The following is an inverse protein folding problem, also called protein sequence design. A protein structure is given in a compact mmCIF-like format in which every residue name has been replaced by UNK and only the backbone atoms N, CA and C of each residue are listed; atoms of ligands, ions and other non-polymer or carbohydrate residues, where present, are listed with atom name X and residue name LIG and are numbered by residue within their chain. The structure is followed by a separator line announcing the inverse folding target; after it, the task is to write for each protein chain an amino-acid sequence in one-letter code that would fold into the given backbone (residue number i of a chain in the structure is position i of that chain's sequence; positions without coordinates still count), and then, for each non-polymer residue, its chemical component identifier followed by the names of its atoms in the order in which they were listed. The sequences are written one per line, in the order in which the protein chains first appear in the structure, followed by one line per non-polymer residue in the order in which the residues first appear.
data_IF_507747983147
#
_entry.id   IF_507747983147
#
_cell.length_a   1.000
_cell.length_b   1.000
_cell.length_c   1.000
_cell.angle_alpha   90.00
_cell.angle_beta   90.00
_cell.angle_gamma   90.00
#
_symmetry.space_group_name_H-M   'P 1'
#
loop_
_entity.id
_entity.type
_entity.pdbx_description
1 polymer ?
#
# COMPACT_ATOMS: atom_id res chain seq x y z
N UNK A 1 -12.63 -11.60 19.24
CA UNK A 1 -13.21 -10.72 19.29
C UNK A 1 -12.02 -11.14 20.70
N UNK A 2 -10.72 -10.39 20.49
CA UNK A 2 -9.92 -9.72 21.62
C UNK A 2 -10.86 -8.66 22.52
N UNK A 3 -11.32 -9.25 23.49
CA UNK A 3 -12.38 -8.11 24.78
C UNK A 3 -11.40 -7.66 25.31
N UNK A 4 -10.46 -6.60 24.58
CA UNK A 4 -10.17 -5.30 25.01
C UNK A 4 -11.33 -4.67 26.08
N UNK A 5 -11.42 -5.13 27.66
CA UNK A 5 -12.28 -3.79 27.82
C UNK A 5 -11.53 -2.82 28.41
N UNK A 6 -12.06 -1.85 28.22
CA UNK A 6 -11.45 -0.75 28.21
C UNK A 6 -10.99 -0.20 29.79
N UNK A 7 -11.40 -1.02 30.43
CA UNK A 7 -11.58 -0.36 32.06
C UNK A 7 -10.77 -1.34 32.70
N UNK A 8 -10.03 -2.26 32.20
CA UNK A 8 -9.25 -3.28 32.94
C UNK A 8 -7.87 -3.78 32.31
N UNK A 9 -6.84 -2.94 32.65
CA UNK A 9 -5.50 -2.83 32.19
C UNK A 9 -4.79 -4.81 32.08
N UNK A 10 -5.52 -5.24 32.38
CA UNK A 10 -5.47 -6.99 32.32
C UNK A 10 -5.82 -7.36 31.15
N UNK A 11 -5.24 -7.55 30.49
CA UNK A 11 -5.58 -8.82 28.99
C UNK A 11 -5.97 -9.92 29.62
N UNK A 12 -7.35 -10.65 28.86
CA UNK A 12 -7.44 -11.74 28.65
C UNK A 12 -7.68 -12.95 27.11
N UNK A 13 -7.33 -13.90 27.10
CA UNK A 13 -8.03 -14.51 26.41
C UNK A 13 -9.13 -15.72 26.45
N UNK A 14 -9.35 -16.35 25.34
CA UNK A 14 -10.56 -17.12 25.41
C UNK A 14 -10.03 -18.62 25.28
N UNK A 15 -10.40 -19.37 26.31
CA UNK A 15 -9.70 -20.71 26.58
C UNK A 15 -11.31 -21.82 25.69
N UNK A 16 -10.64 -21.85 24.69
CA UNK A 16 -12.00 -23.24 24.09
C UNK A 16 -11.61 -24.74 25.05
N UNK A 17 -12.48 -25.65 25.52
CA UNK A 17 -12.49 -26.68 25.71
C UNK A 17 -13.61 -27.53 24.87
N UNK A 18 -12.76 -28.73 24.48
CA UNK A 18 -13.52 -29.38 23.67
C UNK A 18 -13.87 -30.88 24.43
N UNK A 19 -15.07 -31.09 24.73
CA UNK A 19 -15.51 -32.26 25.41
C UNK A 19 -16.49 -33.56 24.77
N UNK A 20 -16.01 -34.29 24.17
CA UNK A 20 -17.34 -35.04 23.41
C UNK A 20 -17.72 -34.39 22.53
N UNK A 21 -18.79 -33.80 22.13
CA UNK A 21 -19.81 -33.38 20.97
C UNK A 21 -19.95 -32.15 21.81
N UNK A 22 -19.14 -31.35 22.25
CA UNK A 22 -19.41 -30.13 23.35
C UNK A 22 -18.33 -28.93 23.35
N UNK A 23 -17.84 -27.91 22.57
CA UNK A 23 -17.20 -26.91 22.80
C UNK A 23 -17.51 -25.86 23.71
N UNK A 24 -16.49 -25.83 24.61
CA UNK A 24 -17.04 -24.27 25.79
C UNK A 24 -16.17 -23.54 25.88
N UNK A 25 -16.65 -22.29 26.13
CA UNK A 25 -16.03 -20.74 25.77
C UNK A 25 -15.60 -20.34 26.67
N UNK A 26 -14.52 -19.93 27.63
CA UNK A 26 -14.37 -19.55 28.84
C UNK A 26 -13.08 -18.67 28.84
N UNK A 27 -13.48 -17.35 29.40
CA UNK A 27 -12.50 -16.11 29.31
C UNK A 27 -11.63 -16.46 30.52
N UNK A 28 -10.06 -16.39 30.18
CA UNK A 28 -9.36 -16.46 31.20
C UNK A 28 -8.51 -15.09 31.26
N UNK A 29 -8.60 -14.48 32.18
CA UNK A 29 -8.02 -13.08 32.81
C UNK A 29 -6.14 -13.75 32.68
N UNK A 30 -5.76 -12.72 32.38
CA UNK A 30 -3.95 -13.26 32.60
C UNK A 30 -3.51 -12.97 34.19
N UNK A 31 -3.00 -14.08 34.56
CA UNK A 31 -2.74 -14.20 36.12
C UNK A 31 -3.85 -14.01 37.13
N UNK A 32 -5.10 -14.86 36.63
CA UNK A 32 -6.27 -14.98 37.29
C UNK A 32 -7.09 -16.10 37.02
N UNK A 33 -8.36 -16.67 37.79
CA UNK A 33 -9.06 -17.69 37.43
C UNK A 33 -9.54 -17.56 35.95
N UNK A 34 -10.01 -19.08 35.51
CA UNK A 34 -10.63 -19.24 34.68
C UNK A 34 -11.99 -19.31 34.67
N UNK A 35 -12.95 -18.32 34.11
CA UNK A 35 -14.33 -17.55 34.28
C UNK A 35 -15.33 -19.10 33.87
N UNK A 36 -16.70 -19.23 34.76
CA UNK A 36 -17.37 -20.26 33.83
C UNK A 36 -17.48 -19.95 32.05
N UNK A 37 -18.32 -20.68 31.68
CA UNK A 37 -18.28 -20.63 30.27
C UNK A 37 -19.01 -19.98 30.15
N UNK A 38 -18.90 -18.92 29.29
CA UNK A 38 -20.18 -17.79 28.85
C UNK A 38 -20.75 -18.11 27.21
N UNK A 39 -20.21 -19.33 26.59
CA UNK A 39 -20.89 -19.61 25.45
C UNK A 39 -20.98 -21.55 25.37
N UNK A 40 -21.26 -22.37 24.72
CA UNK A 40 -21.31 -23.61 24.72
C UNK A 40 -22.48 -24.09 23.53
N UNK A 41 -21.19 -24.88 22.59
CA UNK A 41 -22.16 -25.07 21.30
C UNK A 41 -21.93 -27.02 21.25
N UNK A 42 -22.73 -27.25 20.85
CA UNK A 42 -23.44 -28.50 21.04
C UNK A 42 -22.83 -29.22 19.43
N UNK A 43 -21.75 -29.71 18.97
CA UNK A 43 -21.03 -29.95 17.67
C UNK A 43 -22.57 -31.21 17.10
N UNK A 44 -22.97 -32.08 17.75
CA UNK A 44 -24.00 -32.66 17.46
C UNK A 44 -25.17 -32.03 16.74
N UNK A 45 -25.55 -30.48 16.92
CA UNK A 45 -26.73 -29.83 16.62
C UNK A 45 -25.97 -28.97 15.26
N UNK A 46 -24.99 -29.19 14.80
CA UNK A 46 -23.94 -28.47 13.36
C UNK A 46 -24.51 -29.51 12.34
N UNK A 47 -25.69 -29.05 11.91
CA UNK A 47 -25.50 -29.85 10.15
C UNK A 47 -25.12 -29.38 10.05
N UNK A 48 -23.80 -30.04 8.79
CA UNK A 48 -23.21 -30.03 7.71
C UNK A 48 -23.88 -28.84 7.06
N UNK A 49 -23.83 -27.50 6.93
CA UNK A 49 -24.28 -27.07 5.90
C UNK A 49 -23.87 -27.43 4.93
N UNK A 50 -24.39 -28.12 3.98
CA UNK A 50 -23.90 -28.28 2.47
C UNK A 50 -23.78 -26.42 2.19
N UNK A 51 -22.94 -26.08 1.91
CA UNK A 51 -23.40 -24.49 1.55
C UNK A 51 -23.20 -24.43 -0.07
N UNK A 52 -24.44 -24.63 -0.30
CA UNK A 52 -25.07 -24.80 -1.62
C UNK A 52 -25.38 -23.51 -1.99
N UNK A 53 -25.61 -22.04 -1.32
CA UNK A 53 -25.56 -20.74 -1.71
C UNK A 53 -24.22 -20.00 -1.56
N UNK A 54 -23.13 -20.41 -1.69
CA UNK A 54 -22.49 -19.50 -1.76
C UNK A 54 -21.92 -19.07 -3.36
N UNK A 55 -22.32 -18.15 -3.47
CA UNK A 55 -22.34 -17.56 -5.02
C UNK A 55 -20.73 -17.61 -5.53
N UNK A 56 -20.72 -18.51 -6.31
CA UNK A 56 -19.26 -18.33 -7.51
C UNK A 56 -19.54 -17.24 -8.49
N UNK A 57 -19.10 -16.70 -8.74
CA UNK A 57 -18.76 -15.35 -9.22
C UNK A 57 -18.58 -15.91 -10.96
N UNK A 58 -19.32 -16.24 -12.31
CA UNK A 58 -19.40 -16.92 -13.37
C UNK A 58 -18.16 -16.06 -14.05
N UNK A 59 -16.92 -16.75 -14.44
CA UNK A 59 -16.11 -16.18 -14.71
C UNK A 59 -15.61 -16.18 -16.71
N UNK A 60 -16.84 -17.08 -16.99
CA UNK A 60 -16.95 -17.29 -17.98
C UNK A 60 -16.73 -16.42 -19.50
N UNK A 61 -17.40 -15.12 -19.30
CA UNK A 61 -17.25 -13.89 -19.37
C UNK A 61 -15.73 -13.38 -20.12
N UNK A 62 -14.82 -13.75 -18.91
CA UNK A 62 -13.25 -13.77 -19.14
C UNK A 62 -12.55 -14.00 -20.47
N UNK A 63 -13.38 -15.36 -20.72
CA UNK A 63 -12.72 -16.46 -22.10
C UNK A 63 -13.43 -15.79 -23.32
N UNK A 64 -14.19 -14.62 -22.97
CA UNK A 64 -15.14 -13.97 -24.44
C UNK A 64 -13.94 -12.95 -24.82
N UNK A 65 -12.71 -12.26 -23.97
CA UNK A 65 -12.08 -11.52 -24.44
C UNK A 65 -11.06 -11.94 -25.47
N UNK A 66 -10.71 -12.11 -26.56
CA UNK A 66 -10.01 -12.65 -26.84
C UNK A 66 -9.08 -12.23 -27.47
N UNK A 67 -8.39 -11.06 -26.80
CA UNK A 67 -7.29 -9.63 -26.73
C UNK A 67 -6.33 -10.21 -25.83
N UNK A 68 -7.02 -11.34 -24.67
CA UNK A 68 -6.13 -10.96 -23.53
C UNK A 68 -5.61 -12.36 -23.68
N UNK A 69 -4.50 -12.85 -24.04
CA UNK A 69 -3.92 -13.85 -23.71
C UNK A 69 -2.45 -14.20 -23.01
N UNK A 70 -2.55 -15.32 -22.54
CA UNK A 70 -1.44 -15.68 -21.52
C UNK A 70 -0.20 -15.79 -22.23
N UNK A 71 0.70 -14.80 -21.93
CA UNK A 71 2.28 -14.73 -23.12
C UNK A 71 3.37 -15.58 -22.34
N UNK A 72 3.24 -16.00 -21.46
CA UNK A 72 4.14 -16.97 -20.38
C UNK A 72 3.70 -16.72 -18.48
N UNK A 73 4.04 -17.71 -17.83
CA UNK A 73 2.94 -17.85 -16.36
C UNK A 73 4.39 -18.50 -15.90
N UNK A 74 4.53 -17.99 -14.79
CA UNK A 74 5.75 -18.32 -13.61
C UNK A 74 5.00 -18.53 -11.97
N UNK A 75 5.60 -19.69 -11.64
CA UNK A 75 4.62 -20.17 -10.31
C UNK A 75 6.05 -20.07 -9.18
N UNK A 76 5.84 -19.02 -8.23
CA UNK A 76 6.50 -18.74 -7.39
C UNK A 76 6.54 -19.93 -6.24
N UNK A 77 7.70 -20.08 -5.23
CA UNK A 77 7.18 -20.89 -4.22
C UNK A 77 6.89 -20.36 -3.12
N UNK A 78 6.78 -18.96 -2.73
CA UNK A 78 6.31 -18.00 -1.89
C UNK A 78 5.69 -17.24 -2.43
N UNK A 79 4.99 -16.44 -1.66
CA UNK A 79 4.29 -14.90 -1.92
C UNK A 79 4.50 -13.66 -2.36
N UNK A 80 4.04 -13.45 -3.52
CA UNK A 80 4.71 -12.07 -4.18
C UNK A 80 3.50 -11.05 -3.37
N UNK A 81 3.84 -10.53 -2.52
CA UNK A 81 3.01 -9.48 -1.99
C UNK A 81 2.93 -7.73 -2.20
N UNK A 82 3.77 -7.74 -3.52
CA UNK A 82 3.66 -6.46 -4.68
C UNK A 82 3.67 -6.82 -5.89
N UNK A 83 3.30 -5.68 -6.71
CA UNK A 83 3.41 -5.73 -8.13
C UNK A 83 4.34 -5.81 -8.43
N UNK A 84 5.18 -6.37 -9.70
CA UNK A 84 5.92 -5.96 -10.63
C UNK A 84 6.33 -4.74 -10.81
N UNK A 85 7.43 -4.49 -11.43
CA UNK A 85 8.06 -3.57 -12.26
C UNK A 85 8.38 -3.89 -13.51
N UNK A 86 7.94 -3.12 -14.56
CA UNK A 86 8.40 -3.11 -15.89
C UNK A 86 8.79 -2.43 -16.67
N UNK A 87 10.45 -2.50 -17.33
CA UNK A 87 10.85 -1.56 -18.18
C UNK A 87 11.61 -1.85 -19.50
N UNK A 88 10.97 -1.73 -20.71
CA UNK A 88 10.83 -2.40 -21.88
C UNK A 88 11.21 -3.59 -21.73
N UNK A 89 12.23 -4.79 -21.93
CA UNK A 89 12.16 -5.85 -22.15
C UNK A 89 12.56 -6.77 -20.45
N UNK A 90 12.90 -6.31 -19.51
CA UNK A 90 13.20 -6.61 -18.09
C UNK A 90 11.76 -6.46 -17.54
N UNK A 91 11.02 -7.32 -16.81
CA UNK A 91 10.14 -7.57 -15.86
C UNK A 91 10.93 -7.98 -14.07
N UNK A 92 10.76 -7.04 -13.19
CA UNK A 92 11.52 -7.06 -12.23
C UNK A 92 10.05 -7.48 -11.01
N UNK A 93 10.07 -8.50 -9.87
CA UNK A 93 9.63 -8.81 -8.65
C UNK A 93 9.91 -9.21 -7.75
N UNK A 94 9.54 -9.09 -6.81
CA UNK A 94 10.26 -9.54 -5.30
C UNK A 94 9.00 -10.51 -4.58
N UNK A 95 9.44 -10.85 -3.67
CA UNK A 95 8.79 -12.24 -2.79
C UNK A 95 9.15 -12.17 -1.53
N UNK A 96 8.31 -12.86 -0.49
CA UNK A 96 8.35 -12.79 0.40
C UNK A 96 9.43 -13.48 1.55
N UNK A 97 10.38 -14.65 0.73
CA UNK A 97 11.80 -15.36 0.42
C UNK A 97 12.74 -14.51 0.91
N UNK A 98 12.46 -12.72 0.27
CA UNK A 98 13.86 -11.90 0.13
C UNK A 98 13.99 -11.86 -1.08
N UNK A 99 13.77 -12.64 -2.12
CA UNK A 99 14.44 -12.65 -3.64
C UNK A 99 13.65 -12.09 -4.67
N UNK A 100 14.69 -10.87 -5.10
CA UNK A 100 14.20 -10.38 -6.37
C UNK A 100 14.58 -11.14 -7.83
N UNK A 101 13.54 -11.44 -8.26
CA UNK A 101 13.80 -11.64 -9.52
C UNK A 101 13.64 -10.69 -10.95
N UNK A 102 14.59 -11.30 -11.64
CA UNK A 102 14.64 -10.21 -12.71
C UNK A 102 14.45 -10.95 -14.18
N UNK A 103 13.26 -11.02 -14.79
CA UNK A 103 13.27 -11.54 -15.94
C UNK A 103 13.28 -11.09 -17.43
N UNK A 104 13.25 -11.97 -18.37
CA UNK A 104 13.06 -11.51 -19.53
C UNK A 104 11.29 -11.02 -19.76
N UNK A 105 11.31 -10.08 -19.93
CA UNK A 105 9.52 -9.60 -19.94
C UNK A 105 8.56 -10.38 -21.32
N UNK A 106 9.18 -11.06 -22.32
CA UNK A 106 9.02 -11.28 -23.36
C UNK A 106 8.37 -12.82 -23.44
N UNK A 107 9.56 -13.40 -22.64
CA UNK A 107 9.35 -15.14 -22.82
C UNK A 107 9.24 -15.75 -20.89
N UNK A 108 9.41 -14.79 -19.87
CA UNK A 108 9.38 -15.34 -18.54
C UNK A 108 10.65 -15.52 -17.72
N UNK A 109 11.60 -15.79 -18.88
CA UNK A 109 12.99 -16.40 -18.45
C UNK A 109 13.92 -15.63 -17.47
N UNK A 110 14.43 -16.13 -16.46
CA UNK A 110 15.10 -15.73 -15.62
C UNK A 110 16.61 -14.83 -16.04
N UNK A 111 16.33 -13.64 -16.21
CA UNK A 111 17.87 -13.07 -16.54
C UNK A 111 18.95 -12.98 -15.22
N UNK A 112 18.47 -13.05 -14.25
CA UNK A 112 18.99 -12.84 -12.46
C UNK A 112 17.91 -12.86 -11.52
N UNK A 113 18.71 -13.21 -10.41
CA UNK A 113 17.77 -12.93 -8.80
C UNK A 113 19.21 -13.01 -7.85
N UNK A 114 18.30 -11.53 -6.92
CA UNK A 114 19.35 -11.50 -5.72
C UNK A 114 18.65 -11.76 -4.89
N UNK A 115 19.25 -12.20 -3.43
CA UNK A 115 18.94 -12.66 -2.07
C UNK A 115 18.65 -11.10 -1.29
N UNK A 116 17.97 -10.53 -0.67
CA UNK A 116 18.10 -10.27 1.04
C UNK A 116 18.32 -10.69 1.69
N UNK A 117 18.80 -9.81 3.01
CA UNK A 117 18.40 -10.66 4.46
C UNK A 117 16.94 -10.85 4.81
N UNK A 118 16.53 -10.12 4.12
CA UNK A 118 14.42 -10.40 4.93
C UNK A 118 13.76 -10.44 4.17
N UNK A 119 12.68 -10.93 4.59
CA UNK A 119 11.41 -10.37 3.38
C UNK A 119 10.91 -8.97 2.62
N UNK A 120 10.93 -9.06 1.13
CA UNK A 120 10.12 -8.21 0.36
C UNK A 120 8.89 -7.57 0.10
N UNK A 121 8.88 -6.88 1.02
CA UNK A 121 7.11 -6.20 0.35
C UNK A 121 6.53 -5.22 -0.32
N UNK A 122 7.72 -4.67 -0.90
CA UNK A 122 7.84 -3.68 -1.78
C UNK A 122 8.06 -4.16 -3.05
N UNK A 123 7.39 -3.18 -4.04
CA UNK A 123 7.91 -3.05 -5.52
C UNK A 123 9.00 -2.64 -5.68
N UNK A 124 9.91 -3.12 -6.80
CA UNK A 124 10.98 -2.57 -7.07
C UNK A 124 10.81 -1.39 -7.96
N UNK A 125 11.67 -0.42 -8.19
CA UNK A 125 11.89 0.30 -8.99
C UNK A 125 13.17 0.40 -9.92
N UNK A 126 12.98 0.33 -11.23
CA UNK A 126 13.52 -0.01 -12.25
C UNK A 126 13.87 1.52 -12.61
N UNK A 127 15.28 1.38 -12.88
CA UNK A 127 15.94 2.87 -13.85
C UNK A 127 16.79 2.30 -15.08
N UNK A 128 17.45 3.12 -15.75
CA UNK A 128 18.36 2.89 -16.87
C UNK A 128 19.53 1.65 -16.34
N UNK A 129 20.07 2.19 -15.23
CA UNK A 129 21.24 1.45 -15.04
C UNK A 129 20.95 0.41 -13.32
N UNK A 130 20.07 0.82 -12.95
CA UNK A 130 19.97 0.55 -11.62
C UNK A 130 18.46 -0.26 -11.34
N UNK A 131 18.53 -1.47 -10.12
CA UNK A 131 17.19 -1.58 -9.45
C UNK A 131 17.20 -1.56 -8.12
N UNK A 132 16.44 -0.93 -7.71
CA UNK A 132 16.34 -0.26 -6.31
C UNK A 132 15.01 -1.00 -5.60
N UNK A 133 15.80 -1.51 -4.22
CA UNK A 133 14.14 -2.38 -3.89
C UNK A 133 14.85 -2.52 -1.97
N UNK A 134 13.86 -1.91 -1.92
CA UNK A 134 13.29 -2.17 -0.10
C UNK A 134 13.30 -3.36 0.34
N UNK A 135 14.48 -4.00 1.73
CA UNK A 135 14.03 -4.87 2.29
C UNK A 135 13.55 -4.86 4.07
N UNK A 136 12.93 -5.94 4.37
CA UNK A 136 12.79 -5.93 5.98
C UNK A 136 13.72 -6.38 6.85
N UNK A 137 14.71 -6.28 6.35
CA UNK A 137 16.24 -6.50 6.81
C UNK A 137 16.67 -4.88 7.07
N UNK A 138 15.78 -3.74 7.09
CA UNK A 138 16.17 -2.50 6.98
C UNK A 138 17.18 -1.98 5.86
N UNK A 139 17.20 -2.17 4.68
CA UNK A 139 18.25 -2.06 3.63
C UNK A 139 17.37 -1.57 2.28
N UNK A 140 18.14 -0.57 1.80
CA UNK A 140 17.98 -0.43 0.78
C UNK A 140 18.90 -0.55 -0.67
N UNK A 141 18.83 -1.30 -1.73
CA UNK A 141 19.69 -2.15 -2.58
C UNK A 141 19.44 -1.67 -3.40
N UNK A 142 20.51 -1.04 -4.25
CA UNK A 142 20.77 -0.75 -5.34
C UNK A 142 21.57 -1.75 -5.97
N UNK A 143 21.42 -2.61 -7.23
CA UNK A 143 21.32 -4.17 -7.99
C UNK A 143 21.79 -3.27 -9.42
N UNK A 144 22.90 -3.68 -9.98
CA UNK A 144 22.61 -3.66 -11.27
C UNK A 144 22.06 -4.38 -12.44
N UNK A 145 21.22 -3.51 -13.36
CA UNK A 145 20.03 -3.57 -13.98
C UNK A 145 20.10 -4.87 -14.81
N UNK A 146 21.77 -5.24 -15.28
CA UNK A 146 21.64 -6.71 -16.34
C UNK A 146 22.40 -7.61 -15.04
N UNK A 147 22.96 -7.52 -14.68
CA UNK A 147 24.02 -8.27 -13.64
C UNK A 147 22.99 -8.79 -12.40
N UNK A 148 22.68 -8.19 -11.59
CA UNK A 148 21.64 -8.17 -10.27
C UNK A 148 23.03 -8.26 -9.50
N UNK A 149 24.01 -7.69 -9.46
CA UNK A 149 25.21 -7.26 -8.10
C UNK A 149 24.53 -6.28 -7.74
N UNK A 150 25.33 -6.11 -6.64
CA UNK A 150 24.99 -5.06 -5.57
C UNK A 150 25.74 -4.12 -6.03
N UNK A 151 25.53 -2.70 -6.36
CA UNK A 151 26.20 -1.35 -6.37
C UNK A 151 26.96 -0.66 -5.25
N UNK A 152 25.49 -0.53 -4.68
CA UNK A 152 25.55 0.06 -3.34
C UNK A 152 24.34 -0.38 -2.51
N UNK A 153 24.51 -0.05 -0.49
CA UNK A 153 23.35 -0.80 0.13
C UNK A 153 23.52 0.53 1.05
N UNK A 154 22.58 0.76 1.21
CA UNK A 154 22.03 1.75 2.39
C UNK A 154 21.09 1.02 3.80
N UNK A 155 21.47 1.49 4.83
CA UNK A 155 20.93 0.64 5.83
C UNK A 155 20.20 1.66 7.15
N UNK A 156 18.86 1.57 6.84
CA UNK A 156 18.12 2.32 7.97
C UNK A 156 18.17 2.03 9.35
N UNK A 157 18.69 0.92 10.15
CA UNK A 157 18.49 0.23 11.14
C UNK A 157 17.12 -0.40 11.46
N UNK A 158 15.88 0.04 10.68
CA UNK A 158 14.65 -0.40 10.37
C UNK A 158 13.80 -1.35 8.95
N UNK A 159 12.64 -2.40 9.39
CA UNK A 159 12.51 -2.45 8.41
C UNK A 159 11.78 -1.44 7.07
N UNK A 160 11.96 -2.01 6.00
CA UNK A 160 11.44 -1.04 4.90
C UNK A 160 10.44 -1.74 4.66
N UNK A 161 8.71 -1.48 4.23
CA UNK A 161 7.68 -2.25 3.89
C UNK A 161 7.31 -1.05 2.39
N UNK A 162 8.28 0.44 2.23
CA UNK A 162 7.67 1.31 1.50
C UNK A 162 7.83 0.91 -0.18
N UNK A 163 8.15 1.49 -0.88
CA UNK A 163 8.44 1.55 -2.45
C UNK A 163 8.74 2.72 -2.23
N UNK A 164 10.31 1.94 -3.25
CA UNK A 164 11.16 3.05 -3.42
C UNK A 164 10.82 4.63 -4.65
N UNK A 165 11.09 5.35 -4.55
CA UNK A 165 10.64 6.46 -6.11
C UNK A 165 12.12 7.07 -6.29
N UNK A 166 12.33 7.16 -7.52
CA UNK A 166 13.06 7.70 -7.67
C UNK A 166 13.15 8.70 -9.11
N UNK A 167 13.51 10.04 -8.74
CA UNK A 167 13.64 10.96 -9.35
C UNK A 167 14.70 11.89 -9.78
N UNK A 168 14.81 12.18 -10.97
CA UNK A 168 16.12 12.91 -11.47
C UNK A 168 17.53 12.53 -10.31
N UNK A 169 17.76 11.06 -10.07
CA UNK A 169 18.88 10.31 -9.44
C UNK A 169 19.07 10.57 -7.93
N UNK A 170 17.65 10.94 -7.26
CA UNK A 170 17.45 10.73 -6.22
C UNK A 170 16.45 9.70 -5.88
N UNK A 171 17.01 9.07 -4.70
CA UNK A 171 15.88 7.60 -4.54
C UNK A 171 14.82 8.71 -3.02
N UNK A 172 14.08 8.45 -3.26
CA UNK A 172 13.32 9.04 -1.97
C UNK A 172 12.37 7.50 -1.37
N UNK A 173 12.29 7.12 0.06
CA UNK A 173 11.82 6.32 0.52
C UNK A 173 11.59 6.75 1.86
N UNK A 174 10.42 5.68 2.65
CA UNK A 174 10.16 6.07 4.21
C UNK A 174 10.65 4.56 4.52
N UNK A 175 10.67 4.95 5.95
CA UNK A 175 10.90 3.52 6.47
C UNK A 175 9.73 3.01 8.29
N UNK A 176 9.84 2.11 8.62
CA UNK A 176 8.93 1.79 9.52
C UNK A 176 9.30 2.51 11.31
N UNK A 177 10.17 3.41 10.92
CA UNK A 177 10.69 4.05 12.36
C UNK A 177 10.13 5.49 12.22
N UNK A 178 9.55 5.64 11.04
CA UNK A 178 9.00 7.17 11.10
C UNK A 178 9.92 7.94 10.61
N UNK A 179 10.74 8.09 9.53
CA UNK A 179 11.56 8.42 8.98
C UNK A 179 11.59 8.07 7.36
N UNK A 180 11.64 9.56 6.66
CA UNK A 180 12.01 9.56 5.43
C UNK A 180 13.35 10.26 4.82
N UNK A 181 13.94 9.24 4.02
CA UNK A 181 15.43 9.32 3.61
C UNK A 181 15.16 10.10 1.71
N UNK A 182 16.27 10.62 1.58
CA UNK A 182 16.59 11.23 0.40
C UNK A 182 18.17 10.27 -0.10
N UNK A 183 18.59 9.80 -0.59
CA UNK A 183 19.64 9.09 -1.12
C UNK A 183 20.03 9.26 -2.44
N UNK A 184 21.16 9.89 -2.85
CA UNK A 184 21.48 9.49 -4.21
C UNK A 184 21.63 8.40 -5.06
N UNK A 185 20.83 8.19 -5.93
CA UNK A 185 21.19 7.08 -7.02
C UNK A 185 22.21 6.56 -6.84
N UNK A 186 23.38 7.25 -7.71
CA UNK A 186 24.76 7.13 -7.91
C UNK A 186 25.60 6.11 -6.90
N UNK A 187 25.55 6.42 -5.76
CA UNK A 187 26.19 5.57 -4.62
C UNK A 187 25.48 5.41 -3.16
N UNK A 188 24.42 5.93 -3.33
CA UNK A 188 23.78 5.59 -2.00
C UNK A 188 23.74 6.72 -0.67
N UNK A 189 25.09 7.67 -1.20
CA UNK A 189 24.80 8.69 -0.32
C UNK A 189 23.98 9.50 0.28
N UNK A 190 23.57 9.56 1.58
CA UNK A 190 22.39 10.46 2.84
C UNK A 190 22.53 11.81 1.92
N UNK A 191 21.47 12.42 1.32
CA UNK A 191 21.09 13.84 0.92
C UNK A 191 20.56 14.65 2.51
N UNK A 192 19.51 14.22 2.84
CA UNK A 192 18.98 14.35 4.00
C UNK A 192 18.16 13.19 4.69
N UNK A 193 17.57 13.03 6.00
CA UNK A 193 16.42 13.11 6.57
C UNK A 193 15.15 13.65 7.15
N UNK A 194 13.92 12.71 6.66
CA UNK A 194 12.97 13.82 7.66
C UNK A 194 12.74 12.96 8.73
N UNK A 195 12.80 13.55 10.30
CA UNK A 195 12.47 12.66 11.24
C UNK A 195 11.33 13.14 11.92
N UNK A 196 10.49 12.25 12.88
CA UNK A 196 9.35 12.52 13.85
C UNK A 196 7.90 12.61 12.80
N UNK A 197 8.28 11.42 11.65
CA UNK A 197 7.01 11.62 11.38
C UNK A 197 5.98 10.25 11.86
N UNK A 198 4.59 10.71 12.30
CA UNK A 198 3.66 9.92 13.23
C UNK A 198 3.38 8.29 12.30
N UNK A 199 3.84 7.43 12.81
CA UNK A 199 3.55 5.90 12.80
C UNK A 199 4.42 5.87 11.84
N UNK A 200 4.23 4.50 11.16
CA UNK A 200 5.43 3.81 9.93
C UNK A 200 4.66 4.31 8.34
N UNK A 201 5.67 4.13 7.73
CA UNK A 201 5.60 4.39 5.82
C UNK A 201 5.36 3.24 5.38
N UNK A 202 4.72 2.84 4.60
CA UNK A 202 4.25 1.93 3.94
C UNK A 202 3.81 2.44 2.51
N UNK A 203 3.70 3.19 2.56
CA UNK A 203 3.50 3.90 0.88
C UNK A 203 4.16 4.47 0.10
N UNK A 204 4.16 4.50 -1.06
CA UNK A 204 5.23 4.96 -1.95
C UNK A 204 4.78 6.40 -2.26
N UNK A 205 5.81 7.33 -2.18
CA UNK A 205 5.63 8.96 -2.31
C UNK A 205 5.54 9.35 -3.13
N UNK A 206 4.75 10.53 -3.60
CA UNK A 206 4.90 11.36 -5.00
C UNK A 206 5.84 12.18 -4.80
N UNK A 207 6.40 12.56 -5.71
CA UNK A 207 7.54 13.75 -5.72
C UNK A 207 7.04 14.95 -7.15
N UNK A 208 7.00 16.35 -7.17
CA UNK A 208 6.87 17.19 -7.79
C UNK A 208 8.10 17.60 -8.06
N UNK A 209 8.62 19.12 -8.48
CA UNK A 209 10.08 19.83 -8.83
C UNK A 209 10.35 20.21 -7.11
N UNK A 210 9.33 20.58 -6.18
CA UNK A 210 10.19 21.07 -4.86
C UNK A 210 9.92 20.52 -4.11
N UNK A 211 8.83 18.84 -4.07
CA UNK A 211 8.28 18.56 -2.48
C UNK A 211 8.39 17.15 -2.73
N UNK A 212 7.91 16.38 -1.28
CA UNK A 212 7.87 15.01 -1.47
C UNK A 212 6.30 15.05 -0.33
N UNK A 213 5.66 14.33 -1.34
CA UNK A 213 4.52 14.04 -0.55
C UNK A 213 4.55 12.24 0.29
N UNK A 214 4.07 12.18 1.32
CA UNK A 214 3.54 10.70 1.61
C UNK A 214 2.60 10.82 2.91
N UNK A 215 2.00 9.36 3.16
CA UNK A 215 1.20 8.98 3.87
C UNK A 215 1.96 8.25 4.72
N UNK A 216 1.28 8.30 6.34
CA UNK A 216 1.81 7.50 7.14
C UNK A 216 0.30 6.65 8.20
N UNK A 217 0.80 5.63 8.40
CA UNK A 217 0.05 5.18 9.82
C UNK A 217 -0.19 6.01 10.98
N UNK A 218 0.46 7.01 11.19
CA UNK A 218 -0.26 7.84 12.35
C UNK A 218 -1.37 8.57 11.50
N UNK A 219 -2.06 8.31 10.81
CA UNK A 219 -3.38 9.31 10.96
C UNK A 219 -2.90 10.44 10.06
N UNK A 220 -1.39 10.38 9.71
CA UNK A 220 -0.76 11.81 8.95
C UNK A 220 -0.44 12.01 7.45
N UNK A 221 -0.57 13.13 6.91
CA UNK A 221 0.21 13.30 5.61
C UNK A 221 1.03 14.20 5.59
N UNK A 222 1.74 14.49 4.90
CA UNK A 222 3.36 15.56 5.03
C UNK A 222 3.61 15.73 3.73
N UNK A 223 3.80 16.99 3.36
CA UNK A 223 4.56 17.44 2.46
C UNK A 223 6.07 18.23 3.11
N UNK A 224 6.94 17.57 2.18
CA UNK A 224 8.28 17.42 2.44
C UNK A 224 9.40 18.44 1.72
N UNK A 225 10.30 19.33 2.05
CA UNK A 225 10.97 20.02 1.29
C UNK A 225 11.95 19.17 0.12
N UNK A 226 11.75 18.71 -0.86
CA UNK A 226 12.77 18.12 -1.58
C UNK A 226 14.36 18.15 -1.30
N UNK A 227 14.48 19.33 -1.07
CA UNK A 227 16.22 20.23 -1.10
C UNK A 227 16.47 19.54 0.41
N UNK A 228 15.95 20.25 0.81
CA UNK A 228 16.17 20.37 2.96
C UNK A 228 15.94 18.79 3.38
N UNK A 229 14.96 18.16 3.12
CA UNK A 229 14.01 17.34 3.98
C UNK A 229 13.10 18.20 5.01
N UNK A 230 12.82 19.06 5.03
CA UNK A 230 12.05 19.60 6.14
C UNK A 230 10.69 19.81 5.87
N UNK A 231 10.01 19.62 7.08
CA UNK A 231 8.44 19.25 6.86
C UNK A 231 7.84 20.79 6.73
N UNK A 232 7.29 20.82 5.08
CA UNK A 232 6.45 22.52 5.08
C UNK A 232 5.41 22.21 5.49
N UNK A 233 4.30 20.89 5.49
CA UNK A 233 3.14 21.24 6.25
C UNK A 233 2.91 19.92 6.01
N UNK A 234 1.58 19.47 7.49
CA UNK A 234 1.22 18.63 7.55
C UNK A 234 -0.61 18.43 7.61
N UNK A 235 -1.07 17.32 7.07
CA UNK A 235 -2.68 17.35 7.91
C UNK A 235 -2.97 15.77 8.33
N UNK A 236 -3.50 16.19 9.70
CA UNK A 236 -4.26 15.28 10.46
C UNK A 236 -5.72 14.11 9.97
N UNK A 237 -5.94 13.68 9.58
CA UNK A 237 -6.98 13.04 9.52
C UNK A 237 -8.15 13.18 10.71
N UNK A 238 -7.39 13.21 11.97
CA UNK A 238 -8.09 13.09 12.96
C UNK A 238 -8.68 12.19 13.49
N UNK A 239 -8.61 10.97 12.68
CA UNK A 239 -9.60 9.85 13.05
C UNK A 239 -9.16 8.22 13.16
N UNK A 240 -8.04 8.56 13.98
CA UNK A 240 -6.74 7.75 14.40
C UNK A 240 -6.72 6.84 13.64
N UNK A 241 -5.45 6.07 13.66
CA UNK A 241 -4.64 5.27 13.47
C UNK A 241 -5.07 4.00 12.24
N UNK A 242 -6.43 3.48 12.49
CA UNK A 242 -7.43 2.68 11.35
C UNK A 242 -7.06 3.53 10.01
N UNK A 243 -7.73 4.39 9.69
CA UNK A 243 -8.00 5.60 9.04
C UNK A 243 -7.27 6.33 8.54
N UNK A 244 -5.61 5.92 8.10
CA UNK A 244 -4.22 6.64 7.92
C UNK A 244 -4.60 6.56 6.14
N UNK A 245 -4.06 7.50 5.64
CA UNK A 245 -3.30 7.78 4.41
C UNK A 245 -2.04 6.82 3.87
N UNK A 246 -1.95 5.46 4.87
CA UNK A 246 -0.75 5.44 5.06
C UNK A 246 -0.70 4.08 4.10
N UNK A 247 -1.66 3.82 3.59
CA UNK A 247 -2.25 2.45 2.46
C UNK A 247 -1.88 3.01 1.31
N UNK A 248 -2.60 4.30 0.77
CA UNK A 248 -2.20 4.90 -0.69
C UNK A 248 -1.32 5.59 -1.06
N UNK A 249 -0.70 5.49 -2.09
CA UNK A 249 0.04 6.59 -2.92
C UNK A 249 -0.65 7.62 -3.13
N UNK A 250 -0.14 9.04 -2.53
CA UNK A 250 -0.60 10.51 -2.97
C UNK A 250 -0.36 10.24 -4.53
N UNK A 251 -0.62 11.10 -5.30
CA UNK A 251 -0.62 11.62 -6.62
C UNK A 251 -0.69 13.19 -7.24
N UNK A 252 0.38 13.24 -7.84
CA UNK A 252 0.43 14.67 -7.93
C UNK A 252 -0.06 14.85 -9.83
N UNK A 253 -1.08 15.42 -9.92
CA UNK A 253 -2.05 15.76 -11.11
C UNK A 253 -2.06 17.29 -11.39
N UNK A 254 -2.09 17.53 -12.96
CA UNK A 254 -2.32 19.20 -13.37
C UNK A 254 -4.12 19.27 -12.81
N UNK A 255 -4.31 20.42 -12.94
CA UNK A 255 -5.96 20.61 -12.87
C UNK A 255 -5.97 22.08 -13.55
N UNK A 256 -6.97 22.47 -14.27
CA UNK A 256 -7.25 23.86 -14.87
C UNK A 256 -8.16 24.41 -14.57
N UNK A 257 -7.95 25.62 -13.89
CA UNK A 257 -8.81 27.19 -13.72
C UNK A 257 -8.52 28.40 -13.71
N UNK A 258 -9.48 28.44 -14.16
CA UNK A 258 -9.72 30.02 -14.60
C UNK A 258 -8.85 30.49 -15.75
N UNK A 259 -8.51 29.37 -16.87
CA UNK A 259 -7.17 29.52 -17.83
C UNK A 259 -6.00 28.88 -17.66
N UNK A 260 -5.35 28.83 -15.87
CA UNK A 260 -4.01 28.80 -15.42
C UNK A 260 -4.25 27.18 -14.95
N UNK A 261 -3.31 26.80 -15.57
CA UNK A 261 -2.75 25.43 -15.00
C UNK A 261 -1.76 25.59 -13.73
N UNK A 262 -2.82 24.74 -12.62
CA UNK A 262 -2.21 24.60 -11.48
C UNK A 262 -1.96 22.98 -11.25
N UNK A 263 -1.16 22.60 -9.39
CA UNK A 263 -1.21 21.27 -10.01
C UNK A 263 -2.09 21.20 -8.60
N UNK A 264 -2.00 19.59 -8.16
CA UNK A 264 -2.99 19.31 -6.81
C UNK A 264 -2.29 17.82 -6.95
N UNK A 265 -2.39 17.42 -5.43
CA UNK A 265 -1.65 16.71 -4.58
C UNK A 265 -3.20 15.68 -4.32
N UNK A 266 -3.70 14.44 -4.84
CA UNK A 266 -4.84 13.81 -4.21
C UNK A 266 -4.14 12.41 -3.62
N UNK A 267 -4.75 12.06 -2.16
CA UNK A 267 -4.41 10.93 -1.68
C UNK A 267 -6.14 10.76 -1.10
N UNK A 268 -5.74 9.13 -0.79
CA UNK A 268 -7.21 8.39 -0.45
C UNK A 268 -6.76 8.02 0.59
N UNK A 269 -7.75 7.99 1.67
CA UNK A 269 -7.39 7.55 3.36
C UNK A 269 -8.59 6.55 3.73
N UNK A 270 -7.89 5.80 4.39
CA UNK A 270 -8.57 4.14 4.79
C UNK A 270 -10.16 5.11 5.83
N UNK A 271 -9.94 6.52 6.28
CA UNK A 271 -11.36 7.01 6.19
C UNK A 271 -12.18 7.12 5.45
N UNK A 272 -12.33 6.51 4.32
CA UNK A 272 -12.97 6.92 3.00
C UNK A 272 -12.92 7.98 2.16
N UNK A 273 -12.27 8.88 2.72
CA UNK A 273 -12.16 10.46 1.77
C UNK A 273 -10.86 10.16 1.15
N UNK A 274 -11.71 10.58 -0.30
CA UNK A 274 -10.35 11.26 -1.19
C UNK A 274 -10.09 12.36 -0.90
N UNK A 275 -9.22 12.97 -1.05
CA UNK A 275 -8.55 14.51 -0.53
C UNK A 275 -7.51 15.03 -1.67
N UNK A 276 -7.81 16.19 -2.17
CA UNK A 276 -7.04 17.08 -3.01
C UNK A 276 -6.91 18.14 -2.01
N UNK A 277 -5.38 18.42 -1.92
CA UNK A 277 -4.62 19.27 -1.91
C UNK A 277 -3.87 20.33 -2.47
N UNK A 278 -3.63 21.75 -2.03
CA UNK A 278 -2.36 22.71 -2.90
C UNK A 278 -1.17 22.21 -2.41
N UNK A 279 -0.26 22.21 -3.40
CA UNK A 279 0.87 21.82 -3.31
C UNK A 279 1.29 22.50 -2.44
N UNK A 280 1.62 23.20 -2.12
CA UNK A 280 2.69 24.44 -1.72
C UNK A 280 1.61 24.73 0.15
N UNK A 281 0.48 25.20 0.14
CA UNK A 281 -0.15 25.42 1.67
C UNK A 281 -0.58 24.14 2.45
N UNK A 282 -0.65 22.88 1.68
CA UNK A 282 -1.75 22.31 2.10
C UNK A 282 -3.08 22.18 2.38
N UNK A 283 -3.66 23.15 2.14
CA UNK A 283 -5.14 23.28 2.19
C UNK A 283 -5.70 22.54 0.71
N UNK A 284 -6.84 22.22 1.93
CA UNK A 284 -7.75 20.82 0.61
C UNK A 284 -9.07 22.39 -0.13
N UNK A 285 -8.35 21.57 -1.39
CA UNK A 285 -8.73 22.17 -2.33
C UNK A 285 -10.71 21.20 -2.72
N UNK A 286 -10.26 20.10 -2.30
CA UNK A 286 -11.87 19.18 -2.36
C UNK A 286 -11.20 18.12 -1.21
N UNK A 287 -12.78 17.71 -1.51
CA UNK A 287 -12.80 16.44 -0.25
C UNK A 287 -14.29 15.64 -0.70
N UNK A 288 -13.80 14.45 -0.81
CA UNK A 288 -15.25 13.71 -1.26
C UNK A 288 -14.77 11.87 -0.51
N UNK A 289 -15.92 11.58 0.07
CA UNK A 289 -15.91 10.11 0.48
C UNK A 289 -17.40 9.09 -0.14
N UNK A 290 -17.93 9.68 -1.59
CA UNK A 290 -19.16 9.45 -2.20
C UNK A 290 -18.63 7.74 -2.85
N UNK A 291 -17.44 7.71 -2.93
CA UNK A 291 -16.66 6.18 -3.59
C UNK A 291 -16.93 5.49 -2.28
N UNK A 292 -16.61 5.59 -0.70
CA UNK A 292 -16.33 5.09 0.23
C UNK A 292 -15.07 4.38 -0.11
N UNK A 293 -14.06 4.70 -0.88
CA UNK A 293 -12.78 4.01 -1.04
C UNK A 293 -11.51 4.09 0.15
N UNK A 294 -11.07 2.98 -0.03
CA UNK A 294 -9.91 2.47 0.88
C UNK A 294 -8.58 2.27 0.91
N UNK A 295 -7.92 1.63 -0.42
CA UNK A 295 -6.57 1.60 -0.38
C UNK A 295 -6.04 1.69 -2.27
N UNK A 296 -6.93 1.81 -3.19
CA UNK A 296 -6.18 2.86 -4.15
C UNK A 296 -7.09 3.54 -5.11
N UNK A 297 -6.14 4.94 -5.72
CA UNK A 297 -7.46 5.03 -6.72
C UNK A 297 -6.43 4.88 -7.98
N UNK A 298 -7.27 5.42 -9.10
CA UNK A 298 -6.80 5.14 -10.77
C UNK A 298 -7.31 5.47 -11.40
N UNK A 299 -6.78 6.26 -12.45
CA UNK A 299 -6.48 7.34 -13.34
C UNK A 299 -6.66 7.26 -15.11
N UNK A 300 -7.47 7.95 -15.33
CA UNK A 300 -7.18 8.01 -17.13
C UNK A 300 -5.84 8.75 -17.10
N UNK A 301 -5.60 8.21 -18.63
CA UNK A 301 -4.08 8.55 -18.67
C UNK A 301 -4.21 10.12 -19.63
N UNK A 302 -4.63 10.76 -19.42
CA UNK A 302 -4.91 12.34 -19.36
C UNK A 302 -4.67 12.85 -18.25
N UNK A 303 -4.93 12.09 -16.83
CA UNK A 303 -5.30 12.65 -15.50
C UNK A 303 -6.32 13.32 -15.18
N UNK A 304 -7.13 13.54 -15.91
CA UNK A 304 -8.75 14.13 -15.89
C UNK A 304 -9.75 13.13 -14.92
N UNK A 305 -9.48 11.99 -15.12
CA UNK A 305 -10.63 10.99 -14.72
C UNK A 305 -9.85 10.55 -13.47
N UNK A 306 -10.51 10.55 -12.13
CA UNK A 306 -10.41 9.41 -11.20
C UNK A 306 -11.05 8.60 -11.43
N UNK A 307 -10.78 6.89 -10.63
CA UNK A 307 -11.53 6.08 -10.59
C UNK A 307 -11.15 5.66 -9.02
N UNK A 308 -12.51 5.58 -8.17
CA UNK A 308 -12.54 4.93 -7.06
C UNK A 308 -12.76 3.53 -6.47
N UNK A 309 -12.74 1.90 -6.67
CA UNK A 309 -13.18 0.96 -6.25
C UNK A 309 -13.99 1.50 -4.69
N UNK A 310 -14.77 1.11 -4.72
CA UNK A 310 -15.15 1.08 -3.18
C UNK A 310 -15.39 0.17 -1.87
N UNK A 311 -16.10 0.10 -1.06
CA UNK A 311 -15.93 -0.86 -0.18
C UNK A 311 -17.14 -1.87 0.07
N UNK A 312 -18.32 -1.13 -1.20
CA UNK A 312 -19.63 -1.62 -1.24
C UNK A 312 -19.77 -2.23 -2.63
N UNK A 313 -18.48 -2.44 -3.23
CA UNK A 313 -18.60 -3.20 -4.48
C UNK A 313 -18.88 -2.65 -5.33
N UNK A 314 -18.42 -0.98 -5.20
CA UNK A 314 -18.84 0.09 -6.22
C UNK A 314 -17.50 0.33 -6.86
N UNK A 315 -17.62 1.22 -8.32
CA UNK A 315 -16.66 2.03 -8.54
C UNK A 315 -17.38 3.19 -9.23
N UNK A 316 -16.67 4.37 -8.48
CA UNK A 316 -17.02 5.69 -9.16
C UNK A 316 -16.10 6.46 -9.72
N UNK A 317 -16.59 7.01 -10.97
CA UNK A 317 -15.74 7.82 -11.39
C UNK A 317 -16.18 9.19 -11.91
N UNK A 318 -14.96 10.11 -11.18
CA UNK A 318 -15.02 11.75 -11.25
C UNK A 318 -13.61 12.24 -12.28
N UNK A 319 -14.53 13.49 -12.28
CA UNK A 319 -13.57 14.29 -12.95
C UNK A 319 -13.07 15.51 -12.11
N UNK A 320 -11.83 15.91 -12.36
CA UNK A 320 -10.43 16.36 -11.44
C UNK A 320 -10.30 17.39 -12.16
N UNK A 321 -10.57 17.44 -13.63
CA UNK A 321 -9.75 18.25 -13.99
C UNK A 321 -9.85 19.91 -13.80
N UNK A 322 -10.50 20.30 -13.21
CA UNK A 322 -10.92 22.02 -12.57
C UNK A 322 -10.39 21.64 -10.86
N UNK A 323 -9.70 21.25 -10.42
CA UNK A 323 -9.63 21.43 -9.31
C UNK A 323 -10.66 21.52 -8.20
N UNK A 324 -11.27 20.74 -8.67
CA UNK A 324 -13.16 20.42 -7.59
C UNK A 324 -13.21 18.90 -7.90
N UNK A 325 -13.96 18.12 -7.37
CA UNK A 325 -14.58 17.15 -7.89
C UNK A 325 -15.86 17.30 -8.03
N UNK A 326 -16.22 16.31 -9.75
CA UNK A 326 -17.78 16.56 -9.95
C UNK A 326 -17.33 14.94 -10.84
N UNK A 327 -18.74 14.53 -9.89
CA UNK A 327 -18.98 13.26 -9.83
C UNK A 327 -19.58 12.33 -11.82
N UNK A 328 -18.79 11.76 -12.40
CA UNK A 328 -19.26 11.40 -13.65
C UNK A 328 -20.23 10.27 -13.51
N UNK A 329 -20.18 8.90 -12.62
CA UNK A 329 -21.33 7.84 -12.49
C UNK A 329 -20.37 7.37 -10.86
N UNK A 330 -21.33 6.50 -11.25
CA UNK A 330 -21.35 5.39 -9.60
C UNK A 330 -22.00 3.84 -10.23
N UNK A 331 -21.20 3.38 -10.28
CA UNK A 331 -21.91 2.13 -10.88
C UNK A 331 -21.78 1.06 -9.60
N UNK A 332 -22.63 0.27 -9.10
CA UNK A 332 -22.51 -0.86 -8.52
C UNK A 332 -21.69 -2.46 -8.94
N UNK A 333 -20.70 -3.04 -8.92
CA UNK A 333 -20.69 -4.13 -9.35
C UNK A 333 -21.42 -5.40 -8.64
N UNK A 334 -22.19 -6.18 -9.82
CA UNK A 334 -22.97 -7.51 -9.31
C UNK A 334 -22.85 -8.62 -8.70
N UNK A 335 -21.63 -8.09 -7.89
CA UNK A 335 -21.35 -8.90 -7.00
C UNK A 335 -21.54 -8.80 -5.24
N UNK A 336 -22.83 -8.81 -4.74
CA UNK A 336 -23.40 -9.56 -3.53
C UNK A 336 -22.36 -10.49 -2.91
#
# INVERSE_FOLDING_TARGET
RSSLRRKDPIGGYNLVTHRGNTLEFHERIIKAETRPAWNTIHLASLQEKKDTTYYRPDFAINATYPSVRETWKLKDVTDIASQGSIDGNLYVYTNTAGVVHALNAKNGKTQWTYTTGNKIFSAPFITPKLVIVSSCDGSIYALDRKLGTVRWKYNTDYPIVACPVVIEGTVYIGSSNGKFYSLKLADGTLNWTCDGLQGYIESRPAVDKERVYIGTWGAMFYAIDRRSGEKIWEFDTKRGRYFSPGACWPVVLPYTRQGETNEQVIVLSSDYFVRSFHPGTGEILWASDEAKGRESLGFSPDGKTMYVKGIKNNITAADISHGTYTSLWNTSMPYE
#
